data_IF_341933893099
#
_entry.id   IF_341933893099
#
_cell.length_a   1.000
_cell.length_b   1.000
_cell.length_c   1.000
_cell.angle_alpha   90.00
_cell.angle_beta   90.00
_cell.angle_gamma   90.00
#
_symmetry.space_group_name_H-M   'P 1'
#
loop_
_entity.id
_entity.type
_entity.pdbx_description
1 polymer ?
#
# COMPACT_ATOMS: atom_id res chain seq x y z
N UNK A 1 -21.39 24.23 27.59
CA UNK A 1 -20.59 23.39 26.87
C UNK A 1 -19.40 23.45 28.42
N UNK A 2 -19.23 22.34 29.07
CA UNK A 2 -17.91 22.75 30.41
C UNK A 2 -16.89 22.88 29.64
N UNK A 3 -15.99 23.72 30.10
CA UNK A 3 -14.46 23.66 29.40
C UNK A 3 -13.77 23.20 31.00
N UNK A 4 -12.78 21.95 30.17
CA UNK A 4 -12.28 21.14 30.92
C UNK A 4 -10.91 21.71 30.79
N UNK A 5 -10.23 22.39 32.34
CA UNK A 5 -9.68 22.89 32.93
C UNK A 5 -8.32 21.72 33.00
N UNK A 6 -7.45 21.58 32.12
CA UNK A 6 -5.84 21.03 32.14
C UNK A 6 -4.69 21.57 32.97
N UNK A 7 -4.30 20.99 34.22
CA UNK A 7 -3.05 21.95 35.38
C UNK A 7 -2.24 20.42 34.94
N UNK A 8 -1.19 21.36 34.27
CA UNK A 8 0.15 21.37 34.42
C UNK A 8 1.43 21.63 35.01
N UNK A 9 1.99 20.70 35.92
CA UNK A 9 2.98 21.04 36.68
C UNK A 9 4.53 21.28 35.45
N UNK A 10 4.77 22.21 35.28
CA UNK A 10 6.12 22.36 34.24
C UNK A 10 7.44 21.40 34.43
N UNK A 11 7.59 20.00 35.15
CA UNK A 11 8.02 19.19 35.27
C UNK A 11 7.75 17.85 34.79
N UNK A 12 6.36 17.85 34.57
CA UNK A 12 5.71 16.15 33.99
C UNK A 12 5.91 16.15 32.81
N UNK A 13 6.58 15.37 32.18
CA UNK A 13 6.85 14.74 31.32
C UNK A 13 6.14 13.70 30.98
N UNK A 14 5.33 13.41 32.11
CA UNK A 14 4.60 12.26 31.54
C UNK A 14 3.49 12.11 30.60
N UNK A 15 2.97 11.09 29.86
CA UNK A 15 1.81 10.84 28.78
C UNK A 15 0.81 10.53 29.63
N UNK A 16 -0.39 11.74 29.03
CA UNK A 16 -1.72 11.50 29.38
C UNK A 16 -2.58 11.29 28.53
N UNK A 17 -3.32 10.07 28.73
CA UNK A 17 -4.83 10.27 27.69
C UNK A 17 -6.11 11.04 28.07
N UNK A 18 -6.45 11.45 26.83
CA UNK A 18 -7.43 13.00 27.34
C UNK A 18 -8.69 12.68 26.21
N UNK A 19 -10.07 12.37 27.17
CA UNK A 19 -11.04 12.25 26.18
C UNK A 19 -11.08 13.39 25.42
N UNK A 20 -11.80 13.37 24.27
CA UNK A 20 -12.21 13.99 23.35
C UNK A 20 -12.89 15.60 23.48
N UNK A 21 -12.46 16.39 23.35
CA UNK A 21 -13.12 17.98 24.02
C UNK A 21 -12.38 18.95 23.65
N UNK A 22 -12.92 20.29 24.12
CA UNK A 22 -12.18 20.96 23.95
C UNK A 22 -11.86 21.51 25.58
N UNK A 23 -10.34 21.87 25.15
CA UNK A 23 -9.80 22.00 26.71
C UNK A 23 -8.60 23.35 26.82
N UNK A 24 -8.88 23.92 27.98
CA UNK A 24 -7.60 25.28 28.31
C UNK A 24 -6.85 24.62 29.15
N UNK A 25 -5.28 24.75 28.92
CA UNK A 25 -4.24 24.35 29.16
C UNK A 25 -3.25 25.03 29.66
N UNK A 26 -3.33 24.28 31.26
CA UNK A 26 -2.46 25.71 32.15
C UNK A 26 -1.27 24.72 32.73
N UNK A 27 -0.24 25.90 32.49
CA UNK A 27 0.89 25.00 33.69
C UNK A 27 1.53 26.06 34.09
N UNK A 28 1.21 25.43 35.56
CA UNK A 28 1.68 26.31 36.57
C UNK A 28 0.67 27.26 37.41
N UNK A 29 -0.86 26.93 36.89
CA UNK A 29 -1.83 27.87 36.90
C UNK A 29 -2.03 29.09 36.19
N UNK A 30 -0.71 29.27 35.53
CA UNK A 30 -1.31 30.01 34.37
C UNK A 30 -1.87 29.86 33.04
N UNK A 31 -2.57 29.90 32.61
CA UNK A 31 -3.24 30.14 31.14
C UNK A 31 -2.27 30.12 30.24
N UNK A 32 -1.53 28.86 28.96
CA UNK A 32 -0.58 29.17 28.60
C UNK A 32 -1.25 28.88 27.40
N UNK A 33 -2.29 27.66 26.96
CA UNK A 33 -3.05 27.58 25.60
C UNK A 33 -4.82 27.63 25.92
N UNK A 34 -5.17 28.14 25.05
CA UNK A 34 -7.16 28.15 25.44
C UNK A 34 -7.30 27.98 23.92
N UNK A 35 -8.62 27.21 24.41
CA UNK A 35 -9.76 26.48 23.28
C UNK A 35 -8.70 25.38 22.50
N UNK A 36 -8.13 24.58 22.65
CA UNK A 36 -7.41 23.55 21.94
C UNK A 36 -8.49 22.59 22.10
N UNK A 37 -8.84 22.57 20.83
CA UNK A 37 -9.65 20.69 20.43
C UNK A 37 -9.07 19.73 20.25
N UNK A 38 -8.98 18.84 21.32
CA UNK A 38 -8.44 17.35 21.30
C UNK A 38 -9.30 16.52 20.41
N UNK A 39 -8.68 16.08 18.98
CA UNK A 39 -9.42 15.19 18.08
C UNK A 39 -9.28 13.63 18.68
N UNK A 40 -9.72 13.09 18.64
CA UNK A 40 -9.78 11.31 19.23
C UNK A 40 -8.68 10.61 17.96
N UNK A 41 -7.47 9.85 18.15
CA UNK A 41 -7.09 9.30 17.69
C UNK A 41 -5.21 10.42 17.27
N UNK A 42 -5.54 12.01 17.59
CA UNK A 42 -4.57 12.13 17.52
C UNK A 42 -3.39 12.51 18.29
N UNK A 43 -2.08 12.52 18.57
CA UNK A 43 -1.27 12.61 19.09
C UNK A 43 -0.47 14.21 19.62
N UNK A 44 -0.67 14.76 20.28
CA UNK A 44 -0.32 16.01 20.46
C UNK A 44 0.76 16.11 21.57
N UNK A 45 1.32 17.32 21.36
CA UNK A 45 2.82 17.38 21.85
C UNK A 45 3.14 19.11 22.17
N UNK A 46 3.16 19.20 23.74
CA UNK A 46 3.10 20.48 23.91
C UNK A 46 4.31 21.23 24.73
N UNK A 47 4.95 21.26 23.88
CA UNK A 47 6.08 22.34 24.14
C UNK A 47 6.00 23.76 24.99
N UNK A 48 6.32 23.26 26.04
CA UNK A 48 6.40 24.97 27.33
C UNK A 48 7.94 25.09 26.62
N UNK A 49 8.03 26.81 27.15
CA UNK A 49 9.08 27.59 27.21
C UNK A 49 9.15 28.37 28.46
N UNK A 50 9.87 28.11 29.04
CA UNK A 50 9.74 29.17 30.42
C UNK A 50 10.11 30.59 30.31
N UNK A 51 9.94 31.87 30.10
CA UNK A 51 10.57 33.04 29.37
C UNK A 51 10.58 33.97 31.14
N UNK A 52 11.71 34.55 31.60
CA UNK A 52 11.58 35.58 32.76
C UNK A 52 10.57 36.15 33.05
N UNK A 53 9.39 36.29 32.27
CA UNK A 53 8.12 37.33 31.89
C UNK A 53 7.20 36.12 32.20
N UNK A 54 6.89 35.13 31.61
CA UNK A 54 5.82 33.67 31.86
C UNK A 54 6.34 32.69 30.91
N UNK A 55 5.06 32.05 30.93
CA UNK A 55 5.07 30.83 30.09
C UNK A 55 4.92 30.69 28.63
N UNK A 56 5.55 30.26 27.53
CA UNK A 56 5.27 30.38 26.10
C UNK A 56 4.85 28.52 26.02
N UNK A 57 3.99 28.25 25.30
CA UNK A 57 3.64 27.33 24.81
C UNK A 57 3.08 26.76 23.29
N UNK A 58 3.62 25.91 22.86
CA UNK A 58 3.34 25.72 21.19
C UNK A 58 2.60 24.04 21.17
N UNK A 59 2.00 24.27 20.70
CA UNK A 59 1.38 22.97 20.62
C UNK A 59 1.40 22.64 18.97
N UNK A 60 2.26 21.49 19.05
CA UNK A 60 2.56 20.51 17.93
C UNK A 60 1.83 19.11 17.77
N UNK A 61 1.16 19.22 16.52
CA UNK A 61 0.29 17.68 16.17
C UNK A 61 1.07 16.84 15.55
N UNK A 62 1.79 15.78 16.72
CA UNK A 62 2.77 14.58 15.40
C UNK A 62 1.77 13.55 15.00
N UNK A 63 0.70 13.08 15.64
CA UNK A 63 -0.13 12.05 14.90
C UNK A 63 -1.49 13.19 14.45
N UNK A 64 -1.45 13.36 12.99
CA UNK A 64 -3.32 14.21 12.52
C UNK A 64 -4.12 13.22 13.41
N UNK A 65 -5.68 13.58 13.44
CA UNK A 65 -6.82 13.25 14.09
C UNK A 65 -6.99 11.73 13.54
N UNK A 66 -7.66 11.03 13.50
CA UNK A 66 -8.30 9.67 12.79
C UNK A 66 -9.52 10.23 12.06
N UNK A 67 -9.60 10.49 11.17
CA UNK A 67 -11.11 11.13 10.23
C UNK A 67 -12.07 9.91 9.45
N UNK A 68 -10.83 8.50 9.43
CA UNK A 68 -11.86 7.87 8.71
C UNK A 68 -11.01 6.37 9.12
N UNK A 69 -12.27 5.54 8.88
CA UNK A 69 -12.44 4.14 9.57
C UNK A 69 -11.89 3.16 8.65
N UNK A 70 -10.78 2.26 9.54
CA UNK A 70 -9.75 1.46 9.27
C UNK A 70 -10.35 0.66 8.13
N UNK A 71 -11.79 0.29 8.16
CA UNK A 71 -12.24 -0.42 7.53
C UNK A 71 -12.53 -0.10 5.98
N UNK A 72 -12.53 0.97 5.69
CA UNK A 72 -12.73 1.53 4.29
C UNK A 72 -11.10 0.70 3.51
N UNK A 73 -9.97 0.74 4.11
CA UNK A 73 -9.24 -0.24 3.15
C UNK A 73 -9.12 -1.83 3.23
N UNK A 74 -10.59 -2.02 3.66
CA UNK A 74 -11.19 -3.44 3.61
C UNK A 74 -11.42 -3.39 1.58
N UNK A 75 -12.50 -3.16 1.18
CA UNK A 75 -12.81 -3.06 -0.29
C UNK A 75 -11.90 -2.82 -1.17
N UNK A 76 -10.76 -1.76 -1.19
CA UNK A 76 -9.97 -1.41 -2.23
C UNK A 76 -8.55 -2.87 -1.98
N UNK A 77 -8.48 -3.22 -0.75
CA UNK A 77 -7.95 -4.79 -0.73
C UNK A 77 -8.38 -5.57 -1.75
N UNK A 78 -9.60 -5.71 -1.29
CA UNK A 78 -10.50 -7.07 -1.70
C UNK A 78 -10.79 -7.27 -3.43
N UNK A 79 -10.60 -5.63 -4.59
CA UNK A 79 -10.75 -5.57 -5.58
C UNK A 79 -9.03 -5.51 -6.23
N UNK A 80 -8.13 -5.06 -5.47
CA UNK A 80 -6.71 -5.19 -5.72
C UNK A 80 -6.24 -6.48 -5.77
N UNK A 81 -6.60 -7.61 -4.99
CA UNK A 81 -6.19 -8.96 -5.01
C UNK A 81 -7.22 -9.78 -5.87
N UNK A 82 -7.89 -9.67 -6.06
CA UNK A 82 -8.85 -10.33 -7.24
C UNK A 82 -8.62 -9.80 -8.75
N UNK A 83 -8.10 -8.37 -9.16
CA UNK A 83 -7.64 -8.23 -10.15
C UNK A 83 -6.29 -8.76 -10.08
N UNK A 84 -5.45 -8.90 -8.96
CA UNK A 84 -4.31 -9.52 -8.78
C UNK A 84 -3.69 -11.18 -9.69
N UNK A 85 -5.06 -11.86 -8.39
CA UNK A 85 -4.83 -13.10 -8.93
C UNK A 85 -5.59 -13.71 -9.79
N UNK A 86 -6.91 -12.65 -10.87
CA UNK A 86 -7.42 -12.96 -11.89
C UNK A 86 -6.12 -12.75 -13.24
N UNK A 87 -5.32 -11.37 -13.53
CA UNK A 87 -4.23 -11.55 -14.03
C UNK A 87 -3.10 -12.62 -14.15
N UNK A 88 -2.36 -12.65 -12.87
CA UNK A 88 -1.21 -12.96 -12.74
C UNK A 88 -1.13 -14.52 -12.96
N UNK A 89 -2.46 -15.24 -12.21
CA UNK A 89 -2.35 -16.67 -12.70
C UNK A 89 -2.76 -17.35 -13.62
N UNK A 90 -3.89 -16.63 -14.32
CA UNK A 90 -4.52 -16.76 -15.53
C UNK A 90 -3.64 -16.81 -17.00
N UNK A 91 -2.82 -15.39 -16.52
CA UNK A 91 -1.63 -14.77 -17.39
C UNK A 91 -0.95 -16.34 -17.54
N UNK A 92 0.07 -16.33 -16.75
CA UNK A 92 1.18 -17.49 -16.73
C UNK A 92 0.67 -18.32 -16.56
N UNK A 93 -0.53 -19.06 -16.78
CA UNK A 93 -1.03 -20.57 -16.76
C UNK A 93 -1.42 -20.35 -18.81
N UNK A 94 -1.90 -19.42 -19.40
CA UNK A 94 -2.05 -19.14 -20.75
C UNK A 94 -0.71 -19.23 -21.23
N UNK A 95 0.24 -18.38 -20.80
CA UNK A 95 1.83 -18.29 -21.22
C UNK A 95 2.38 -19.97 -21.62
N UNK A 96 2.38 -20.64 -20.34
CA UNK A 96 2.88 -21.89 -20.04
C UNK A 96 1.76 -22.60 -20.82
N UNK A 97 0.94 -22.82 -21.38
CA UNK A 97 -0.11 -23.55 -22.69
C UNK A 97 0.35 -23.07 -24.36
N UNK A 98 0.90 -21.93 -24.15
CA UNK A 98 1.94 -21.44 -25.65
C UNK A 98 2.90 -21.06 -25.59
N UNK A 99 3.86 -22.15 -24.65
CA UNK A 99 5.24 -22.23 -24.79
C UNK A 99 5.39 -23.75 -25.00
N UNK A 100 6.31 -24.43 -25.73
CA UNK A 100 6.91 -25.42 -25.82
C UNK A 100 7.54 -25.57 -24.38
N UNK A 101 8.01 -27.24 -24.00
CA UNK A 101 7.86 -27.77 -22.60
C UNK A 101 9.25 -27.28 -22.25
N UNK A 102 10.21 -27.07 -23.21
CA UNK A 102 11.69 -26.45 -22.84
C UNK A 102 11.67 -25.05 -22.45
N UNK A 103 10.57 -24.05 -22.19
CA UNK A 103 11.10 -22.80 -22.67
C UNK A 103 9.91 -21.99 -21.26
N UNK A 104 9.58 -23.45 -20.62
CA UNK A 104 8.56 -22.80 -19.02
C UNK A 104 9.81 -21.84 -17.94
N UNK A 105 10.88 -22.30 -17.84
CA UNK A 105 11.64 -21.49 -16.86
C UNK A 105 12.03 -20.22 -17.26
N UNK A 106 12.36 -19.92 -18.12
CA UNK A 106 12.57 -18.45 -18.99
C UNK A 106 11.40 -17.92 -19.17
N UNK A 107 10.19 -18.31 -19.19
CA UNK A 107 8.55 -17.34 -19.24
C UNK A 107 8.84 -17.25 -17.59
N UNK A 108 8.89 -17.76 -16.84
CA UNK A 108 9.08 -17.30 -15.59
C UNK A 108 9.69 -16.55 -15.10
N UNK A 109 11.14 -16.65 -15.39
CA UNK A 109 12.21 -15.55 -14.98
C UNK A 109 11.78 -14.22 -15.88
N UNK A 110 11.12 -14.10 -17.02
CA UNK A 110 10.66 -13.22 -17.96
C UNK A 110 9.51 -12.54 -17.12
N UNK A 111 8.62 -13.36 -16.61
CA UNK A 111 7.30 -12.94 -15.28
C UNK A 111 8.60 -11.73 -14.34
N UNK A 112 8.97 -12.39 -13.98
CA UNK A 112 9.98 -11.92 -12.57
C UNK A 112 9.75 -11.12 -13.34
N UNK A 113 11.30 -11.07 -14.43
CA UNK A 113 11.62 -9.17 -14.67
C UNK A 113 10.78 -8.20 -14.90
N UNK A 114 9.09 -8.47 -15.67
CA UNK A 114 8.10 -7.44 -15.75
C UNK A 114 7.79 -6.78 -14.36
N UNK A 115 7.48 -7.77 -13.49
CA UNK A 115 6.97 -7.27 -12.45
C UNK A 115 8.43 -6.69 -11.29
N UNK A 116 9.69 -6.98 -11.68
CA UNK A 116 11.08 -5.70 -11.17
C UNK A 116 10.92 -4.66 -11.77
N UNK A 117 10.43 -4.53 -13.36
CA UNK A 117 10.52 -3.28 -14.27
C UNK A 117 8.81 -2.51 -13.59
N UNK A 118 8.04 -2.85 -13.43
CA UNK A 118 6.97 -2.89 -12.61
C UNK A 118 7.21 -1.77 -11.32
N UNK A 119 7.87 -2.29 -10.76
CA UNK A 119 8.42 -2.00 -9.20
C UNK A 119 9.26 -0.87 -9.58
N UNK A 120 10.21 -0.90 -10.11
CA UNK A 120 10.91 0.24 -10.93
C UNK A 120 10.45 0.98 -11.29
N UNK A 121 9.57 1.50 -12.05
CA UNK A 121 8.35 2.56 -12.60
C UNK A 121 7.97 3.01 -11.28
N UNK A 122 7.17 2.46 -10.27
CA UNK A 122 6.75 3.06 -9.07
C UNK A 122 8.05 3.51 -8.13
N UNK A 123 8.51 2.79 -8.06
CA UNK A 123 10.01 3.86 -7.07
C UNK A 123 10.14 5.04 -7.83
N UNK A 124 10.76 5.39 -9.17
CA UNK A 124 11.10 6.11 -10.12
C UNK A 124 10.08 7.33 -9.85
N UNK A 125 8.50 7.28 -10.12
CA UNK A 125 7.70 8.40 -9.71
C UNK A 125 7.82 8.89 -8.01
N UNK A 126 7.59 7.92 -7.25
CA UNK A 126 7.84 8.37 -5.95
C UNK A 126 8.98 9.08 -5.89
N UNK A 127 9.85 9.03 -5.92
CA UNK A 127 11.01 9.10 -5.32
C UNK A 127 11.47 10.65 -6.14
N UNK A 128 10.86 10.50 -7.75
CA UNK A 128 11.14 11.48 -8.42
C UNK A 128 10.44 12.74 -7.84
N UNK A 129 9.32 12.63 -6.99
CA UNK A 129 8.92 14.15 -6.26
C UNK A 129 7.87 14.63 -7.50
N UNK A 130 7.50 14.43 -8.78
CA UNK A 130 6.93 14.75 -10.01
C UNK A 130 5.71 15.21 -9.81
N UNK A 131 5.13 14.80 -8.99
CA UNK A 131 3.77 15.33 -8.16
C UNK A 131 3.34 16.14 -6.88
N UNK A 132 3.41 17.06 -6.88
CA UNK A 132 3.30 17.89 -5.53
C UNK A 132 2.12 16.89 -4.50
N UNK A 133 1.44 16.21 -4.70
CA UNK A 133 -0.23 15.62 -4.52
C UNK A 133 -0.02 14.63 -4.77
N UNK A 134 -0.23 13.77 -3.58
CA UNK A 134 -0.61 12.44 -3.30
C UNK A 134 -1.55 11.84 -4.13
N UNK A 135 -2.69 12.55 -4.45
CA UNK A 135 -4.13 11.96 -5.41
C UNK A 135 -3.32 11.99 -6.61
N UNK A 136 -2.79 13.28 -7.22
CA UNK A 136 -2.10 13.60 -8.71
C UNK A 136 -1.25 12.22 -8.92
N UNK A 137 -0.78 11.39 -8.43
CA UNK A 137 -0.02 10.05 -8.44
C UNK A 137 -0.58 8.87 -8.36
N UNK A 138 -1.77 9.05 -7.81
CA UNK A 138 -2.89 7.29 -7.64
C UNK A 138 -3.46 7.83 -9.14
N UNK A 139 -3.84 9.11 -9.89
CA UNK A 139 -4.31 9.27 -10.34
C UNK A 139 -3.75 8.87 -11.86
N UNK A 140 -2.36 9.12 -12.28
CA UNK A 140 -1.60 9.16 -12.71
C UNK A 140 -0.71 7.47 -13.01
N UNK A 141 -1.03 6.37 -11.82
CA UNK A 141 -1.11 5.23 -11.63
C UNK A 141 -2.13 4.43 -12.54
N UNK A 142 -3.31 5.32 -11.88
CA UNK A 142 -4.90 4.92 -12.88
C UNK A 142 -4.77 4.77 -14.55
N UNK A 143 -3.85 6.05 -14.82
CA UNK A 143 -4.05 6.12 -15.77
C UNK A 143 -3.15 5.45 -16.80
N UNK A 144 -2.55 5.00 -16.13
CA UNK A 144 -0.94 4.20 -16.57
C UNK A 144 -1.50 2.48 -16.90
N UNK A 145 -2.39 2.28 -15.92
CA UNK A 145 -3.12 0.78 -15.69
C UNK A 145 -4.28 0.75 -16.68
N UNK A 146 -4.94 2.11 -17.08
CA UNK A 146 -5.92 2.08 -18.14
C UNK A 146 -5.12 1.39 -20.06
N UNK A 147 -4.32 2.67 -20.04
CA UNK A 147 -3.53 2.54 -21.14
C UNK A 147 -3.52 0.92 -21.31
N UNK A 148 -2.29 0.50 -20.34
CA UNK A 148 -2.36 -1.16 -20.71
C UNK A 148 -2.98 -1.75 -20.95
N UNK A 149 -4.13 -1.65 -20.02
CA UNK A 149 -5.34 -3.02 -20.48
C UNK A 149 -6.22 -2.57 -21.52
N UNK A 150 -6.16 -0.96 -21.81
CA UNK A 150 -6.03 -0.81 -23.90
C UNK A 150 -5.77 -1.43 -24.84
N UNK A 151 -4.04 -1.17 -24.51
CA UNK A 151 -3.40 -2.39 -25.25
C UNK A 151 -3.10 -3.67 -25.15
N UNK A 152 -3.27 -4.12 -23.81
CA UNK A 152 -3.43 -5.75 -23.79
C UNK A 152 -4.59 -5.78 -24.42
N UNK A 153 -6.12 -5.68 -24.07
CA UNK A 153 -7.36 -5.55 -24.95
C UNK A 153 -6.96 -5.52 -26.40
N UNK A 154 -6.52 -5.00 -27.11
CA UNK A 154 -6.20 -5.03 -28.71
C UNK A 154 -5.46 -5.77 -29.24
N UNK A 155 -4.30 -6.27 -28.11
CA UNK A 155 -3.53 -7.24 -28.45
C UNK A 155 -4.06 -8.99 -28.65
N UNK A 156 -5.06 -8.84 -27.55
CA UNK A 156 -5.78 -9.96 -27.17
C UNK A 156 -6.78 -10.40 -28.49
N UNK A 157 -7.71 -9.62 -28.80
CA UNK A 157 -8.40 -9.51 -30.30
C UNK A 157 -7.65 -9.68 -31.28
N UNK A 158 -6.57 -9.89 -31.48
CA UNK A 158 -5.58 -9.82 -32.36
C UNK A 158 -4.66 -11.40 -32.30
N UNK A 159 -4.90 -11.80 -31.30
CA UNK A 159 -3.74 -13.37 -31.13
C UNK A 159 -4.76 -14.10 -31.78
N UNK A 160 -3.74 -14.57 -32.57
CA UNK A 160 -4.24 -15.82 -32.77
C UNK A 160 -3.43 -17.05 -32.21
N UNK A 161 -4.22 -18.38 -31.56
CA UNK A 161 -3.99 -19.34 -31.05
C UNK A 161 -3.06 -19.95 -31.38
N UNK A 162 -1.80 -20.38 -30.77
CA UNK A 162 -0.98 -21.12 -31.50
C UNK A 162 -1.03 -22.49 -30.97
N UNK A 163 -1.72 -23.74 -31.38
CA UNK A 163 -1.74 -25.19 -31.35
C UNK A 163 -0.17 -25.75 -31.06
N UNK A 164 0.34 -25.55 -30.40
CA UNK A 164 1.74 -26.45 -29.79
C UNK A 164 1.47 -28.06 -29.77
N UNK A 165 1.47 -28.32 -30.44
CA UNK A 165 2.20 -30.18 -31.05
C UNK A 165 2.94 -30.82 -29.35
N UNK A 166 2.81 -30.87 -28.64
CA UNK A 166 3.78 -31.14 -27.96
C UNK A 166 4.76 -32.35 -27.68
N UNK A 167 6.47 -32.42 -28.24
CA UNK A 167 7.08 -32.73 -28.13
C UNK A 167 7.17 -34.27 -27.35
N UNK A 168 5.86 -34.01 -25.78
CA UNK A 168 5.85 -35.39 -25.34
C UNK A 168 5.07 -36.71 -25.88
N UNK A 169 4.38 -36.25 -26.83
CA UNK A 169 4.04 -37.53 -27.47
C UNK A 169 5.13 -37.97 -28.57
N UNK A 170 6.26 -37.67 -27.93
CA UNK A 170 7.71 -38.57 -29.09
C UNK A 170 8.58 -39.85 -28.00
N UNK A 171 8.07 -39.53 -26.42
CA UNK A 171 8.98 -40.31 -26.06
C UNK A 171 7.27 -41.52 -25.91
N UNK A 172 8.01 -42.78 -26.49
CA UNK A 172 7.68 -44.38 -26.22
C UNK A 172 7.05 -44.64 -24.77
N UNK A 173 6.17 -45.05 -24.68
CA UNK A 173 6.07 -45.61 -23.43
C UNK A 173 7.20 -46.85 -23.54
N UNK A 174 8.37 -46.60 -23.39
CA UNK A 174 9.14 -48.21 -23.02
C UNK A 174 8.22 -48.87 -22.11
N UNK A 175 7.62 -49.56 -22.37
CA UNK A 175 6.74 -50.28 -21.66
C UNK A 175 7.87 -51.25 -20.84
N UNK A 176 7.89 -50.96 -18.79
CA UNK A 176 8.52 -51.24 -18.50
C UNK A 176 7.87 -52.72 -18.14
N UNK A 177 8.62 -53.85 -18.95
CA UNK A 177 8.54 -55.00 -18.83
C UNK A 177 8.84 -55.90 -17.29
N UNK A 178 8.84 -55.75 -16.54
CA UNK A 178 8.76 -56.40 -15.50
C UNK A 178 9.47 -57.89 -15.92
N UNK A 179 10.78 -58.13 -15.17
CA UNK A 179 11.08 -59.30 -15.35
C UNK A 179 10.09 -60.66 -15.31
N UNK A 180 9.54 -61.77 -15.91
CA UNK A 180 9.29 -62.51 -15.88
C UNK A 180 9.49 -63.45 -14.47
N UNK A 181 8.49 -63.80 -13.65
CA UNK A 181 9.52 -64.57 -12.24
C UNK A 181 9.50 -66.06 -12.61
N UNK A 182 10.85 -66.36 -12.89
CA UNK A 182 10.88 -67.79 -13.34
C UNK A 182 11.18 -68.50 -11.49
#
# INVERSE_FOLDING_TARGET
MEKTVLNFLSSDMTQKSLVKGKYDILVNDTVVLKDMAFQTGAVYTINVNEDPTGYNANAVVITPPNSIHILWLVPQYVVMTMGEVMFSVTGLEFSFTQAPASMKSVLQSIWLLTVAFGNLIVVLIVEGNFLDAQWKEFFLFAGLMLVDMMIFTAMALRYKYAEIKSSTEQLPIEEIRLPKKE
#
